data_IF_212891472922
#
_entry.id   IF_212891472922
#
_cell.length_a   1.000
_cell.length_b   1.000
_cell.length_c   1.000
_cell.angle_alpha   90.00
_cell.angle_beta   90.00
_cell.angle_gamma   90.00
#
_symmetry.space_group_name_H-M   'P 1'
#
loop_
_entity.id
_entity.type
_entity.pdbx_description
1 polymer ?
#
# COMPACT_ATOMS: atom_id res chain seq x y z
N UNK A 1 -11.08 29.51 -4.82
CA UNK A 1 -12.40 29.02 -3.70
C UNK A 1 -13.35 27.63 -4.27
N UNK A 2 -12.96 26.59 -3.96
CA UNK A 2 -13.44 24.85 -4.02
C UNK A 2 -13.30 24.09 -3.65
N UNK A 3 -13.55 24.26 -1.98
CA UNK A 3 -13.68 23.20 -1.30
C UNK A 3 -15.10 23.04 -0.56
N UNK A 4 -15.27 21.83 -1.06
CA UNK A 4 -16.73 21.55 -0.80
C UNK A 4 -17.35 21.01 -0.23
N UNK A 5 -18.05 21.39 1.10
CA UNK A 5 -18.40 20.83 2.57
C UNK A 5 -18.89 19.65 1.58
N UNK A 6 -18.24 18.79 1.81
CA UNK A 6 -19.36 17.38 1.93
C UNK A 6 -20.36 17.02 3.44
N UNK A 7 -21.51 17.21 2.75
CA UNK A 7 -22.59 17.33 4.36
C UNK A 7 -22.25 16.08 5.33
N UNK A 8 -21.05 15.41 5.39
CA UNK A 8 -20.69 14.37 6.13
C UNK A 8 -19.24 14.69 6.56
N UNK A 9 -18.91 15.89 6.80
CA UNK A 9 -17.61 15.99 7.46
C UNK A 9 -15.92 15.81 6.37
N UNK A 10 -15.01 16.61 6.96
CA UNK A 10 -13.93 16.11 5.97
C UNK A 10 -13.12 15.17 6.24
N UNK A 11 -13.47 14.25 5.52
CA UNK A 11 -12.26 13.00 5.75
C UNK A 11 -11.04 13.36 6.01
N UNK A 12 -10.44 14.09 5.38
CA UNK A 12 -9.32 14.42 6.04
C UNK A 12 -8.66 14.53 7.54
N UNK A 13 -10.22 15.38 7.89
CA UNK A 13 -10.32 15.74 9.71
C UNK A 13 -9.56 14.21 10.15
N UNK A 14 -11.10 13.55 9.80
CA UNK A 14 -11.30 12.28 10.32
C UNK A 14 -9.59 10.95 10.18
N UNK A 15 -8.87 11.27 9.30
CA UNK A 15 -7.69 10.39 8.87
C UNK A 15 -6.53 10.94 10.02
N UNK A 16 -6.53 12.54 10.07
CA UNK A 16 -5.67 13.24 11.14
C UNK A 16 -6.09 12.51 12.74
N UNK A 17 -7.32 11.92 12.78
CA UNK A 17 -7.48 11.63 14.01
C UNK A 17 -7.22 10.21 14.32
N UNK A 18 -7.28 9.50 13.44
CA UNK A 18 -7.17 8.55 13.23
C UNK A 18 -5.15 8.03 13.44
N UNK A 19 -4.58 8.62 12.59
CA UNK A 19 -3.08 8.65 12.64
C UNK A 19 -2.38 9.21 14.13
N UNK A 20 -3.54 10.23 14.55
CA UNK A 20 -3.09 10.92 15.99
C UNK A 20 -2.66 9.92 17.10
N UNK A 21 -1.39 9.04 17.51
CA UNK A 21 -1.46 8.94 18.93
C UNK A 21 -1.98 8.91 20.14
N UNK A 22 -2.44 10.43 19.93
CA UNK A 22 -2.99 11.18 21.40
C UNK A 22 -4.68 10.61 20.97
N UNK A 23 -4.98 10.37 20.00
CA UNK A 23 -6.55 10.67 19.60
C UNK A 23 -7.39 9.19 19.34
N UNK A 24 -5.82 8.37 18.48
CA UNK A 24 -6.60 6.98 18.67
C UNK A 24 -7.48 5.84 19.47
N UNK A 25 -7.18 6.39 20.53
CA UNK A 25 -7.82 5.59 21.42
C UNK A 25 -9.18 5.52 21.71
N UNK A 26 -9.78 6.43 21.36
CA UNK A 26 -11.22 7.01 21.55
C UNK A 26 -11.80 7.20 20.07
N UNK A 27 -11.35 6.70 19.28
CA UNK A 27 -11.96 7.10 17.72
C UNK A 27 -13.58 6.81 17.85
N UNK A 28 -14.06 8.42 17.61
CA UNK A 28 -15.64 8.01 17.12
C UNK A 28 -16.14 7.73 16.14
N UNK A 29 -16.65 7.20 15.14
CA UNK A 29 -16.93 7.09 13.80
C UNK A 29 -18.47 7.82 13.84
N UNK A 30 -19.05 8.53 12.32
CA UNK A 30 -20.13 9.03 12.74
C UNK A 30 -21.31 8.27 12.21
N UNK A 31 -20.77 6.68 11.87
CA UNK A 31 -21.90 6.02 11.83
C UNK A 31 -22.21 4.86 13.16
N UNK A 32 -21.17 5.17 14.17
CA UNK A 32 -20.79 4.66 15.51
C UNK A 32 -20.09 5.13 16.53
N UNK A 33 -21.58 5.94 17.50
CA UNK A 33 -21.31 6.43 19.00
C UNK A 33 -20.80 5.50 19.61
N UNK A 34 -19.69 4.73 19.68
CA UNK A 34 -19.11 3.87 20.96
C UNK A 34 -17.44 4.36 20.09
N UNK A 35 -16.64 4.79 21.52
CA UNK A 35 -15.10 4.71 21.11
C UNK A 35 -14.32 3.73 20.81
N UNK A 36 -14.14 3.21 19.49
CA UNK A 36 -13.28 1.79 19.48
C UNK A 36 -11.44 3.22 19.63
N UNK A 37 -10.76 1.56 20.21
CA UNK A 37 -9.41 1.81 20.28
C UNK A 37 -8.83 1.41 19.34
N UNK A 38 -7.62 2.44 18.63
CA UNK A 38 -7.21 1.67 17.86
C UNK A 38 -5.48 2.15 17.51
N UNK A 39 -5.07 2.31 19.08
CA UNK A 39 -3.81 2.35 19.17
C UNK A 39 -2.91 0.80 19.06
N UNK A 40 -3.53 -0.32 18.78
CA UNK A 40 -2.74 -1.76 18.50
C UNK A 40 -2.70 -1.99 16.65
N UNK A 41 -3.03 -0.84 16.19
CA UNK A 41 -3.64 -1.04 14.73
C UNK A 41 -1.91 -0.51 14.29
N UNK A 42 -1.34 -0.97 12.83
CA UNK A 42 -0.25 -0.68 12.32
C UNK A 42 -1.11 -0.41 10.78
N UNK A 43 -0.93 1.11 10.51
CA UNK A 43 -1.42 1.96 9.39
C UNK A 43 -0.25 2.25 8.18
N UNK A 44 -0.59 1.47 7.56
CA UNK A 44 0.20 1.34 5.95
C UNK A 44 -0.42 2.06 4.99
N UNK A 45 0.02 3.80 4.34
CA UNK A 45 -0.04 4.03 3.46
C UNK A 45 1.28 4.03 1.91
N UNK A 46 0.48 3.78 0.86
CA UNK A 46 0.57 3.50 -0.66
C UNK A 46 0.91 5.03 -1.13
N UNK A 47 1.56 5.80 -2.10
CA UNK A 47 1.71 7.20 -2.79
C UNK A 47 2.44 6.85 -3.66
N UNK A 48 2.09 7.32 -4.97
CA UNK A 48 3.27 7.36 -5.81
C UNK A 48 4.32 8.86 -6.16
N UNK A 49 3.20 9.66 -5.53
CA UNK A 49 3.93 10.70 -5.15
C UNK A 49 3.32 11.32 -3.92
N UNK A 50 4.41 12.04 -3.28
CA UNK A 50 4.20 12.63 -2.08
C UNK A 50 3.19 14.28 -2.08
N UNK A 51 3.56 15.07 -3.53
CA UNK A 51 3.56 15.87 -3.65
C UNK A 51 1.56 16.61 -3.74
N UNK A 52 1.15 15.91 -3.45
CA UNK A 52 -0.37 15.87 -2.99
C UNK A 52 -1.17 15.67 -2.06
N UNK A 53 -0.52 15.11 -1.22
CA UNK A 53 -0.73 14.84 0.25
C UNK A 53 -0.50 16.30 1.04
N UNK A 54 -1.41 16.14 1.78
CA UNK A 54 -1.12 17.04 3.23
C UNK A 54 -0.20 17.37 3.81
N UNK A 55 0.64 18.71 4.19
CA UNK A 55 1.47 18.70 4.75
C UNK A 55 1.51 17.77 6.22
N UNK A 56 -0.06 18.32 6.99
CA UNK A 56 -0.06 17.70 8.61
C UNK A 56 -0.21 16.20 8.63
N UNK A 57 -0.69 15.40 7.28
CA UNK A 57 -0.69 13.85 7.39
C UNK A 57 0.71 13.32 7.37
N UNK A 58 1.67 13.92 6.28
CA UNK A 58 3.01 13.90 6.02
C UNK A 58 3.66 13.80 7.47
N UNK A 59 3.30 14.64 8.26
CA UNK A 59 4.06 15.32 9.53
C UNK A 59 3.98 13.61 10.34
N UNK A 60 3.02 13.60 10.36
CA UNK A 60 2.23 11.97 11.00
C UNK A 60 2.74 10.62 10.84
N UNK A 61 3.67 10.79 9.38
CA UNK A 61 3.80 9.51 8.30
C UNK A 61 5.53 8.93 8.54
N UNK A 62 5.93 8.16 8.37
CA UNK A 62 6.86 7.74 8.30
C UNK A 62 7.27 7.78 6.34
N UNK A 63 7.56 8.63 5.98
CA UNK A 63 7.67 7.76 4.63
C UNK A 63 9.13 6.96 4.18
N UNK A 64 8.91 6.28 3.48
CA UNK A 64 9.89 5.30 2.91
C UNK A 64 9.26 5.32 1.12
N UNK A 65 10.66 6.07 0.71
CA UNK A 65 11.31 5.74 -0.54
C UNK A 65 11.37 4.62 -1.28
N UNK A 66 10.10 3.94 -2.11
CA UNK A 66 10.82 2.70 -3.09
C UNK A 66 11.09 3.44 -4.64
N UNK A 67 12.34 2.78 -4.17
CA UNK A 67 13.27 3.08 -5.93
C UNK A 67 12.75 1.98 -6.99
N UNK A 68 12.51 2.12 -8.05
CA UNK A 68 12.20 1.06 -9.20
C UNK A 68 13.46 0.08 -9.24
N UNK A 69 13.04 -0.97 -9.55
CA UNK A 69 14.16 -2.17 -9.97
C UNK A 69 15.17 -1.64 -10.97
N UNK A 70 16.13 -2.10 -10.76
CA UNK A 70 17.28 -2.60 -11.59
C UNK A 70 17.32 -3.37 -12.66
N UNK A 71 17.55 -3.31 -14.18
CA UNK A 71 17.18 -4.28 -14.91
C UNK A 71 18.40 -5.66 -14.38
N UNK A 72 18.87 -5.92 -13.69
CA UNK A 72 19.74 -6.65 -13.22
C UNK A 72 18.43 -7.72 -12.43
N UNK A 73 17.94 -6.94 -11.59
CA UNK A 73 17.08 -7.52 -10.40
C UNK A 73 15.73 -7.84 -10.87
N UNK A 74 15.35 -7.18 -12.00
CA UNK A 74 13.79 -7.54 -12.47
C UNK A 74 13.87 -9.23 -12.92
N UNK A 75 14.84 -9.78 -13.42
CA UNK A 75 15.21 -11.46 -13.96
C UNK A 75 15.04 -12.14 -12.82
N UNK A 76 15.82 -11.24 -11.52
CA UNK A 76 15.75 -12.44 -10.34
C UNK A 76 14.03 -12.04 -9.93
N UNK A 77 13.63 -11.39 -9.59
CA UNK A 77 12.50 -10.96 -9.29
C UNK A 77 11.68 -11.90 -9.96
N UNK A 78 11.69 -11.88 -11.32
CA UNK A 78 10.80 -12.49 -12.40
C UNK A 78 11.24 -13.95 -11.58
N UNK A 79 12.29 -14.30 -11.79
CA UNK A 79 12.51 -16.30 -11.20
C UNK A 79 11.50 -16.73 -10.13
N UNK A 80 11.94 -15.95 -9.16
CA UNK A 80 11.68 -16.00 -7.47
C UNK A 80 10.07 -15.78 -7.53
N UNK A 81 9.13 -14.57 -8.23
CA UNK A 81 8.37 -14.53 -7.62
C UNK A 81 7.24 -14.63 -9.26
N UNK A 82 7.54 -13.83 -9.67
CA UNK A 82 6.81 -14.37 -10.71
C UNK A 82 6.18 -14.86 -11.62
N UNK A 83 7.14 -16.13 -11.76
CA UNK A 83 6.85 -17.23 -12.61
C UNK A 83 6.61 -18.19 -11.85
N UNK A 84 7.17 -19.03 -10.51
CA UNK A 84 6.13 -19.78 -9.90
C UNK A 84 4.15 -18.57 -9.42
N UNK A 85 4.53 -17.77 -9.28
CA UNK A 85 2.60 -17.33 -9.35
C UNK A 85 2.02 -17.48 -10.77
N UNK A 86 2.34 -17.01 -11.76
CA UNK A 86 1.74 -17.30 -13.06
C UNK A 86 1.55 -18.69 -13.09
N UNK A 87 2.27 -19.35 -12.77
CA UNK A 87 2.63 -20.68 -13.18
C UNK A 87 1.59 -21.34 -11.78
N UNK A 88 1.01 -21.14 -10.63
CA UNK A 88 -0.08 -21.70 -10.01
C UNK A 88 -1.49 -21.12 -10.61
N UNK A 89 -1.66 -19.86 -10.90
CA UNK A 89 -2.29 -19.07 -11.69
C UNK A 89 -3.02 -20.03 -12.32
N UNK A 90 -2.06 -20.37 -13.68
CA UNK A 90 -2.43 -20.99 -14.66
C UNK A 90 -2.85 -22.28 -14.69
N UNK A 91 -2.47 -22.92 -13.64
CA UNK A 91 -2.35 -24.72 -13.56
C UNK A 91 -1.16 -25.01 -14.85
N UNK A 92 -0.19 -24.30 -15.82
CA UNK A 92 0.31 -24.95 -16.21
C UNK A 92 1.49 -26.55 -15.69
N UNK A 93 1.71 -26.91 -16.21
CA UNK A 93 2.56 -27.86 -15.88
C UNK A 93 4.20 -27.01 -16.13
N UNK A 94 4.89 -26.99 -15.09
CA UNK A 94 6.22 -26.38 -14.26
C UNK A 94 7.14 -27.03 -16.00
N UNK A 95 7.00 -27.99 -16.19
CA UNK A 95 7.81 -29.31 -17.66
C UNK A 95 7.96 -27.68 -19.14
N UNK A 96 6.90 -26.96 -18.74
CA UNK A 96 6.67 -26.19 -20.39
C UNK A 96 7.72 -25.09 -19.94
N UNK A 97 7.58 -24.38 -18.87
CA UNK A 97 8.17 -23.17 -19.30
C UNK A 97 9.58 -23.09 -18.71
N UNK A 98 10.35 -23.90 -18.24
CA UNK A 98 11.64 -24.28 -18.78
C UNK A 98 11.87 -24.94 -20.07
N UNK A 99 11.76 -23.89 -20.82
CA UNK A 99 12.55 -24.59 -21.94
C UNK A 99 13.52 -25.20 -21.95
N UNK A 100 13.92 -26.52 -22.76
CA UNK A 100 15.03 -26.55 -22.33
C UNK A 100 16.36 -26.46 -22.48
N UNK A 101 17.44 -25.90 -22.27
CA UNK A 101 18.84 -25.57 -22.91
C UNK A 101 18.61 -25.88 -24.39
N UNK A 102 18.36 -24.93 -25.03
CA UNK A 102 19.05 -25.28 -26.62
C UNK A 102 20.39 -25.02 -26.25
N UNK A 103 21.32 -26.99 -26.28
CA UNK A 103 22.39 -26.91 -26.89
C UNK A 103 22.64 -26.27 -28.18
N UNK A 104 23.52 -25.31 -28.03
CA UNK A 104 23.86 -24.48 -29.48
C UNK A 104 25.51 -25.93 -29.87
N UNK A 105 24.41 -26.55 -30.82
CA UNK A 105 25.81 -27.14 -31.95
C UNK A 105 26.06 -25.69 -32.84
#
# INVERSE_FOLDING_TARGET
KLGGQCLNGDPLAALLEVLDPEQNQLFVNLNINTPIDLSSVHFISTANTTLTILTPLLDRMGVIELSGYLTEEKPMIAKQHLIPKIVENLRFDKIKLLGKPHDKE
#
